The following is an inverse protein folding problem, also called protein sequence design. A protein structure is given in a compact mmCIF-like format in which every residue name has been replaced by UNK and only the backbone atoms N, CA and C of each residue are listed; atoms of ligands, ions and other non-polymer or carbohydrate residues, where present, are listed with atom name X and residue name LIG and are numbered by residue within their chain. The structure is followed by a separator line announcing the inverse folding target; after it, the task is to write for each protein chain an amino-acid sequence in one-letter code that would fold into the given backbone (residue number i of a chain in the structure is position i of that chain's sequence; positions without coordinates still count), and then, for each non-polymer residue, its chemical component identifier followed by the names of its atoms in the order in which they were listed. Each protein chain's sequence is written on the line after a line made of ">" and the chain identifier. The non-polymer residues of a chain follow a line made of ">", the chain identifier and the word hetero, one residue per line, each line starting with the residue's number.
data_IF_798826218353
#
_entry.id   IF_798826218353
#
_cell.length_a   1.000
_cell.length_b   1.000
_cell.length_c   1.000
_cell.angle_alpha   90.00
_cell.angle_beta   90.00
_cell.angle_gamma   90.00
#
_symmetry.space_group_name_H-M   'P 1'
#
loop_
_entity.id
_entity.type
_entity.pdbx_description
1 polymer ?
#
# COMPACT_ATOMS: atom_id res chain seq x y z
N UNK A 1 44.62 -23.72 21.98
CA UNK A 1 43.45 -24.07 22.62
C UNK A 1 43.14 -22.02 23.50
N UNK A 2 43.43 -21.06 22.49
CA UNK A 2 42.36 -20.25 22.24
C UNK A 2 41.07 -20.45 23.05
N UNK A 3 40.91 -19.53 23.57
CA UNK A 3 39.71 -18.34 24.35
C UNK A 3 38.78 -19.39 25.02
N UNK A 4 37.92 -18.12 25.96
CA UNK A 4 37.87 -16.82 26.01
C UNK A 4 37.44 -17.02 27.86
N UNK A 5 38.15 -15.46 27.94
CA UNK A 5 37.50 -15.14 29.38
C UNK A 5 36.41 -14.29 29.01
N UNK A 6 35.46 -13.89 29.21
CA UNK A 6 34.53 -12.40 29.93
C UNK A 6 32.96 -13.63 30.19
N UNK A 7 32.31 -13.25 31.42
CA UNK A 7 31.18 -13.78 31.94
C UNK A 7 30.80 -12.88 32.77
N UNK A 8 31.07 -11.27 32.60
CA UNK A 8 30.41 -10.09 33.19
C UNK A 8 29.22 -9.46 32.51
N UNK A 9 28.50 -9.28 32.63
CA UNK A 9 27.41 -8.47 31.43
C UNK A 9 26.33 -8.69 32.08
N UNK A 10 25.23 -8.35 32.78
CA UNK A 10 24.96 -6.84 32.69
C UNK A 10 23.30 -7.20 33.31
N UNK A 11 23.30 -6.83 34.23
CA UNK A 11 21.84 -6.68 34.90
C UNK A 11 21.28 -5.10 35.18
N UNK A 12 20.98 -4.90 33.85
CA UNK A 12 20.19 -3.58 33.67
C UNK A 12 18.64 -3.61 34.10
N UNK A 13 18.12 -3.43 35.33
CA UNK A 13 16.79 -3.48 35.57
C UNK A 13 16.23 -2.41 34.59
N UNK A 14 15.84 -3.12 33.35
CA UNK A 14 14.91 -2.21 32.90
C UNK A 14 13.26 -1.82 33.92
N UNK A 15 13.16 -1.13 34.38
CA UNK A 15 12.06 -0.54 34.92
C UNK A 15 11.37 0.27 33.60
N UNK A 16 11.21 -0.10 32.88
CA UNK A 16 10.18 0.46 31.40
C UNK A 16 8.51 0.84 32.14
N UNK A 17 8.35 1.79 32.26
CA UNK A 17 7.06 2.69 31.97
C UNK A 17 6.77 2.37 30.74
N UNK A 18 5.35 1.48 31.13
CA UNK A 18 4.72 1.02 30.02
C UNK A 18 4.40 2.18 29.56
N UNK A 19 4.74 3.05 29.16
CA UNK A 19 3.89 3.50 28.29
C UNK A 19 3.51 3.23 26.79
N UNK A 20 1.78 3.24 27.06
CA UNK A 20 0.99 2.61 25.55
C UNK A 20 1.50 2.97 24.74
N UNK A 21 1.82 2.35 23.92
CA UNK A 21 2.34 1.88 22.36
C UNK A 21 0.94 2.93 21.98
N UNK A 22 1.61 4.03 21.05
CA UNK A 22 0.22 4.28 20.40
C UNK A 22 0.26 3.71 18.96
N UNK A 23 -0.43 3.04 18.51
CA UNK A 23 -0.89 2.22 17.56
C UNK A 23 -2.00 2.64 15.90
N UNK A 24 -1.28 2.95 15.29
CA UNK A 24 -2.57 3.31 14.14
C UNK A 24 -2.21 2.17 13.23
N UNK A 25 -3.50 1.42 12.81
CA UNK A 25 -3.66 0.12 11.72
C UNK A 25 -4.74 0.25 11.27
N UNK A 26 -5.20 -0.87 10.31
CA UNK A 26 -6.17 -1.30 9.45
C UNK A 26 -6.01 -2.52 9.91
N UNK A 27 -7.78 -2.60 10.04
CA UNK A 27 -8.12 -4.04 9.94
C UNK A 27 -7.67 -5.18 9.46
N UNK A 28 -7.86 -4.91 8.53
CA UNK A 28 -7.23 -6.08 7.18
C UNK A 28 -6.04 -5.50 6.87
N UNK A 29 -5.09 -6.44 6.65
CA UNK A 29 -3.29 -6.49 6.42
C UNK A 29 -3.01 -5.78 4.88
N UNK A 30 -3.94 -5.55 3.91
CA UNK A 30 -4.09 -5.44 2.90
C UNK A 30 -5.61 -5.05 1.98
N UNK A 31 -5.71 -3.55 2.40
CA UNK A 31 -7.49 -2.22 2.21
C UNK A 31 -6.99 -2.78 0.18
N UNK A 32 -8.03 -2.65 0.12
CA UNK A 32 -8.69 -2.60 -1.24
C UNK A 32 -9.34 -1.37 -2.02
N UNK A 33 -8.87 -1.07 -3.04
CA UNK A 33 -9.49 0.38 -3.68
C UNK A 33 -10.96 -0.06 -3.71
N UNK A 34 -12.03 0.93 -3.32
CA UNK A 34 -13.23 0.86 -3.15
C UNK A 34 -14.02 0.21 -2.23
N UNK A 35 -12.93 -0.87 -1.16
CA UNK A 35 -13.69 -1.60 -0.13
C UNK A 35 -13.56 -0.37 1.05
N UNK A 36 -14.39 -0.54 1.73
CA UNK A 36 -15.26 -0.30 3.16
C UNK A 36 -13.81 -0.95 3.88
N UNK A 37 -12.87 -0.10 4.27
CA UNK A 37 -11.49 -0.50 5.31
C UNK A 37 -12.11 0.01 6.97
N UNK A 38 -11.80 -1.01 8.18
CA UNK A 38 -12.11 -0.06 9.41
C UNK A 38 -10.25 0.00 9.53
N UNK A 39 -10.35 1.53 10.05
CA UNK A 39 -8.52 1.84 10.77
C UNK A 39 -8.91 2.01 11.92
N UNK A 40 -8.35 1.58 13.06
CA UNK A 40 -7.99 1.64 14.52
C UNK A 40 -7.08 2.71 14.88
N UNK A 41 -7.04 3.31 16.21
CA UNK A 41 -6.11 4.40 16.61
C UNK A 41 -6.12 3.81 18.06
N UNK A 42 -4.80 2.68 18.71
CA UNK A 42 -5.12 2.29 20.12
C UNK A 42 -4.01 3.23 20.60
N UNK A 43 -3.83 2.99 22.38
CA UNK A 43 -3.14 3.59 23.10
C UNK A 43 -3.29 5.37 23.52
N UNK A 44 -4.15 6.07 22.79
CA UNK A 44 -4.63 7.22 23.23
C UNK A 44 -6.28 7.57 23.88
N UNK A 45 -6.00 8.59 24.75
CA UNK A 45 -7.23 8.82 25.88
C UNK A 45 -8.12 9.54 25.04
N UNK A 46 -7.93 10.42 24.64
CA UNK A 46 -9.03 11.27 23.75
C UNK A 46 -9.04 11.05 22.26
N UNK A 47 -8.83 9.84 21.46
CA UNK A 47 -9.51 9.71 20.20
C UNK A 47 -10.26 10.22 19.38
N UNK A 48 -11.17 10.50 19.65
CA UNK A 48 -12.56 11.63 19.10
C UNK A 48 -12.50 12.63 18.57
N UNK A 49 -11.23 13.58 19.63
CA UNK A 49 -10.57 14.55 19.17
C UNK A 49 -9.68 15.01 18.05
N UNK A 50 -9.06 13.78 17.22
CA UNK A 50 -8.36 13.33 16.49
C UNK A 50 -8.96 13.29 15.23
N UNK A 51 -8.21 14.01 14.21
CA UNK A 51 -9.02 13.44 12.73
C UNK A 51 -8.05 12.70 11.89
N UNK A 52 -8.61 11.63 11.48
CA UNK A 52 -7.78 10.54 10.54
C UNK A 52 -7.62 11.47 9.13
N UNK A 53 -5.93 11.39 9.00
CA UNK A 53 -5.66 12.15 7.35
C UNK A 53 -5.18 10.91 6.27
N UNK A 54 -5.34 11.09 5.30
CA UNK A 54 -4.45 10.08 4.69
C UNK A 54 -3.78 10.60 3.11
N UNK A 55 -2.53 10.34 3.03
CA UNK A 55 -1.85 11.11 1.94
C UNK A 55 -1.27 9.60 0.81
N UNK A 56 -2.09 9.73 -0.13
CA UNK A 56 -1.59 8.84 -1.10
C UNK A 56 -0.35 9.50 -2.04
N UNK A 57 0.45 8.12 -1.87
CA UNK A 57 1.33 8.18 -2.70
C UNK A 57 1.91 7.29 -3.97
N UNK A 58 1.01 7.26 -5.19
CA UNK A 58 0.77 6.02 -5.94
C UNK A 58 2.66 7.00 -7.25
N UNK A 59 3.22 5.98 -6.61
CA UNK A 59 4.81 6.09 -7.60
C UNK A 59 5.16 7.39 -8.55
N UNK A 60 4.59 7.62 -9.67
CA UNK A 60 4.67 8.82 -10.63
C UNK A 60 3.67 9.81 -10.33
N UNK A 61 2.78 9.54 -10.16
CA UNK A 61 1.71 10.64 -9.90
C UNK A 61 1.70 12.07 -8.53
N UNK A 62 1.13 12.55 -8.90
CA UNK A 62 1.65 13.66 -7.74
C UNK A 62 0.78 13.37 -6.57
N UNK A 63 1.44 13.47 -5.37
CA UNK A 63 0.86 13.22 -3.84
C UNK A 63 -0.66 13.77 -3.33
N UNK A 64 -1.84 13.13 -3.22
CA UNK A 64 -2.86 13.35 -2.87
C UNK A 64 -3.42 13.18 -1.50
N UNK A 65 -3.55 14.64 -0.71
CA UNK A 65 -3.95 14.10 0.55
C UNK A 65 -5.46 14.25 0.80
N UNK A 66 -6.08 13.89 1.65
CA UNK A 66 -7.48 13.94 1.87
C UNK A 66 -7.58 13.51 3.66
N UNK A 67 -9.10 14.55 3.97
CA UNK A 67 -9.10 13.93 5.44
C UNK A 67 -10.57 13.38 5.28
N UNK A 68 -10.24 12.01 6.19
CA UNK A 68 -10.90 10.96 6.26
C UNK A 68 -12.70 11.25 7.41
N UNK A 69 -12.18 11.88 8.22
CA UNK A 69 -13.48 12.44 9.00
C UNK A 69 -12.36 11.81 10.46
N UNK A 70 -13.33 12.34 11.88
CA UNK A 70 -13.03 12.34 12.95
C UNK A 70 -12.78 11.05 13.16
N UNK A 71 -12.28 10.28 14.56
CA UNK A 71 -11.99 9.40 14.82
C UNK A 71 -13.30 9.08 16.11
N UNK A 72 -13.50 7.88 16.02
CA UNK A 72 -14.93 7.73 16.77
C UNK A 72 -13.98 7.57 18.59
N UNK A 73 -14.80 7.62 19.35
CA UNK A 73 -14.45 7.55 21.05
C UNK A 73 -13.73 6.36 21.13
N UNK A 74 -14.06 4.90 20.21
CA UNK A 74 -12.80 3.81 20.42
C UNK A 74 -11.93 3.80 19.51
N UNK A 75 -11.86 5.05 18.93
CA UNK A 75 -10.74 5.13 17.88
C UNK A 75 -10.68 4.60 16.60
N UNK A 76 -11.80 4.33 16.68
CA UNK A 76 -12.39 3.65 15.15
C UNK A 76 -12.88 4.41 13.85
N UNK A 77 -12.74 4.07 12.80
CA UNK A 77 -13.20 4.99 11.56
C UNK A 77 -13.33 4.27 10.49
N UNK A 78 -14.63 4.45 9.79
CA UNK A 78 -14.54 3.68 8.45
C UNK A 78 -13.66 4.27 7.44
N UNK A 79 -13.16 4.01 6.72
CA UNK A 79 -12.14 4.58 5.03
C UNK A 79 -12.42 3.61 4.05
N UNK A 80 -12.33 3.77 2.88
CA UNK A 80 -12.48 3.55 1.36
C UNK A 80 -11.63 4.18 1.12
N UNK A 81 -10.27 3.68 0.49
CA UNK A 81 -9.39 3.93 -0.20
C UNK A 81 -9.78 4.31 -1.78
N UNK A 82 -9.39 5.31 -2.33
CA UNK A 82 -9.60 5.57 -3.48
C UNK A 82 -8.65 5.40 -4.66
N UNK A 83 -7.21 4.95 -3.72
CA UNK A 83 -6.77 5.09 -4.92
C UNK A 83 -5.32 3.79 -4.27
N UNK A 84 -5.06 3.13 -5.20
CA UNK A 84 -4.01 1.65 -5.44
C UNK A 84 -2.45 2.51 -4.99
N UNK A 85 -1.53 1.57 -4.15
CA UNK A 85 0.01 2.12 -3.97
C UNK A 85 0.09 1.99 -2.35
N UNK A 86 0.89 2.87 -2.05
CA UNK A 86 1.44 3.03 -0.77
C UNK A 86 0.74 4.43 -0.01
N UNK A 87 -0.70 4.00 0.59
CA UNK A 87 -0.90 5.25 1.79
C UNK A 87 0.06 5.64 3.01
N UNK A 88 0.08 7.01 3.72
CA UNK A 88 0.18 7.07 4.98
C UNK A 88 -0.96 7.61 5.26
N UNK A 89 -1.01 7.02 6.32
CA UNK A 89 -2.30 7.23 7.49
C UNK A 89 -1.39 8.15 8.71
N UNK A 90 -2.32 9.12 9.24
CA UNK A 90 -1.72 10.12 9.80
C UNK A 90 -3.20 10.40 11.06
N UNK A 91 -3.11 10.25 12.24
CA UNK A 91 -3.95 10.72 13.24
C UNK A 91 -3.82 12.04 13.33
N UNK A 92 -3.82 13.02 13.41
CA UNK A 92 -3.54 14.44 13.76
C UNK A 92 -4.66 15.45 14.69
N UNK A 93 -4.05 16.15 15.39
CA UNK A 93 -4.76 16.70 16.43
C UNK A 93 -5.50 18.09 15.75
N UNK A 94 -6.50 19.02 16.44
CA UNK A 94 -7.28 20.25 16.17
C UNK A 94 -5.93 21.54 15.35
N UNK A 95 -4.51 21.30 16.04
CA UNK A 95 -3.68 22.08 15.87
C UNK A 95 -2.70 21.36 14.66
N UNK A 96 -2.96 19.94 14.11
CA UNK A 96 -2.34 19.17 12.82
C UNK A 96 -1.23 18.64 12.92
N UNK A 97 -0.85 18.45 14.36
CA UNK A 97 0.26 17.72 15.05
C UNK A 97 -0.30 16.15 15.05
N UNK A 98 0.77 15.50 14.29
CA UNK A 98 0.79 14.26 14.33
C UNK A 98 0.78 13.51 15.44
N UNK A 99 -0.08 12.75 15.87
CA UNK A 99 0.41 12.04 16.77
C UNK A 99 0.20 10.65 16.51
N UNK A 100 0.23 10.20 15.73
CA UNK A 100 0.22 8.28 15.12
C UNK A 100 0.09 8.54 13.34
N UNK A 101 1.42 7.55 12.93
CA UNK A 101 0.89 7.42 11.45
C UNK A 101 1.74 6.22 11.11
N UNK A 102 1.03 5.57 10.35
CA UNK A 102 1.25 4.01 9.63
C UNK A 102 1.35 4.53 8.07
N UNK A 103 2.04 3.31 7.59
CA UNK A 103 2.42 3.41 5.90
C UNK A 103 1.18 2.25 5.95
N UNK A 104 0.58 1.86 4.78
CA UNK A 104 -0.44 0.84 3.94
C UNK A 104 -0.24 0.59 3.08
N UNK A 105 0.07 -0.65 2.43
CA UNK A 105 -0.05 -0.74 0.55
C UNK A 105 -1.58 -1.03 0.99
N UNK A 106 -2.30 0.04 -0.29
CA UNK A 106 -3.69 -0.43 -1.27
C UNK A 106 -3.33 -1.15 -2.21
N UNK A 107 -4.48 -2.01 -2.10
CA UNK A 107 -3.83 -3.75 -3.27
C UNK A 107 -5.66 -3.15 -4.13
N UNK A 108 -5.39 -3.72 -5.68
CA UNK A 108 -6.37 -3.26 -6.57
C UNK A 108 -7.58 -4.43 -6.05
N UNK A 109 -8.80 -4.23 -6.36
CA UNK A 109 -9.83 -4.89 -5.81
C UNK A 109 -10.08 -6.38 -6.96
N UNK A 110 -8.85 -6.17 -8.05
CA UNK A 110 -9.75 -6.98 -9.12
C UNK A 110 -8.67 -6.67 -10.30
N UNK A 111 -7.94 -7.51 -10.75
CA UNK A 111 -7.20 -7.36 -11.68
C UNK A 111 -7.83 -6.54 -13.05
N UNK A 112 -6.53 -5.23 -12.76
CA UNK A 112 -7.24 -4.22 -14.52
C UNK A 112 -6.80 -5.29 -16.03
N UNK A 113 -8.41 -5.44 -16.40
CA UNK A 113 -8.99 -5.53 -17.68
C UNK A 113 -8.07 -5.26 -18.62
N UNK A 114 -8.18 -3.81 -18.59
CA UNK A 114 -7.45 -2.77 -19.52
C UNK A 114 -5.82 -3.54 -19.74
N UNK A 115 -5.34 -3.84 -18.93
CA UNK A 115 -3.97 -4.39 -18.92
C UNK A 115 -4.17 -5.71 -19.94
N UNK A 116 -5.10 -6.74 -19.75
CA UNK A 116 -5.01 -7.92 -20.04
C UNK A 116 -5.33 -7.81 -21.45
N UNK A 117 -6.57 -7.10 -21.99
CA UNK A 117 -6.50 -6.17 -23.27
C UNK A 117 -5.60 -5.76 -23.68
N UNK A 118 -4.43 -5.34 -24.07
CA UNK A 118 -3.31 -4.46 -23.87
C UNK A 118 -2.19 -5.93 -24.43
N UNK A 119 -1.99 -6.61 -23.31
CA UNK A 119 -1.56 -8.06 -23.50
C UNK A 119 -2.15 -8.71 -24.91
N UNK A 120 -3.17 -8.83 -25.27
CA UNK A 120 -3.50 -9.36 -26.08
C UNK A 120 -3.47 -8.62 -27.80
N UNK A 121 -4.13 -7.46 -27.44
CA UNK A 121 -3.94 -6.72 -28.64
C UNK A 121 -2.06 -6.40 -29.24
N UNK A 122 -1.55 -6.56 -28.04
CA UNK A 122 0.32 -6.65 -28.46
C UNK A 122 0.61 -8.54 -28.83
N UNK A 123 -0.37 -8.94 -28.27
CA UNK A 123 0.13 -10.43 -29.16
C UNK A 123 -0.30 -10.63 -30.21
N UNK A 124 -1.60 -9.86 -30.78
CA UNK A 124 -2.18 -10.31 -32.49
C UNK A 124 -1.13 -9.86 -32.57
N UNK A 125 -1.10 -8.59 -32.43
CA UNK A 125 -0.03 -7.58 -33.71
C UNK A 125 1.04 -8.02 -33.70
N UNK A 126 1.90 -8.61 -32.49
CA UNK A 126 3.13 -9.15 -33.27
C UNK A 126 3.10 -10.29 -33.98
N UNK A 127 2.28 -11.31 -33.49
CA UNK A 127 2.34 -12.93 -34.03
C UNK A 127 1.52 -12.66 -34.90
N UNK A 128 0.33 -11.46 -35.50
CA UNK A 128 -0.14 -11.41 -36.27
C UNK A 128 0.68 -10.97 -37.36
N UNK A 129 1.54 -9.55 -37.64
CA UNK A 129 2.61 -9.20 -38.48
C UNK A 129 3.39 -10.30 -38.84
N UNK A 130 4.06 -11.84 -37.86
CA UNK A 130 5.17 -12.24 -38.02
C UNK A 130 4.39 -13.36 -38.68
N UNK A 131 3.42 -13.98 -38.53
CA UNK A 131 2.63 -14.81 -39.35
C UNK A 131 2.32 -13.91 -40.86
N UNK A 132 1.60 -12.79 -41.46
CA UNK A 132 1.65 -12.92 -42.31
C UNK A 132 2.89 -12.43 -43.02
N UNK A 133 4.12 -12.11 -42.52
CA UNK A 133 5.43 -12.01 -42.86
C UNK A 133 5.65 -13.22 -43.47
N UNK A 134 5.65 -13.98 -42.58
CA UNK A 134 6.50 -15.61 -43.20
C UNK A 134 5.08 -15.96 -44.26
N UNK A 135 3.69 -15.74 -44.58
CA UNK A 135 3.33 -16.23 -45.94
C UNK A 135 3.51 -15.36 -46.46
N UNK A 136 3.95 -13.75 -46.59
CA UNK A 136 4.36 -13.06 -48.32
C UNK A 136 5.62 -13.61 -48.67
N UNK A 137 6.79 -14.19 -47.70
CA UNK A 137 8.23 -14.93 -48.05
C UNK A 137 7.77 -15.95 -48.64
N UNK A 138 6.94 -17.16 -48.33
CA UNK A 138 6.12 -18.64 -48.49
C UNK A 138 5.35 -18.38 -49.98
N UNK A 139 5.05 -17.00 -50.24
CA UNK A 139 4.28 -16.69 -51.28
C UNK A 139 5.18 -16.75 -52.39
N UNK A 140 6.65 -15.50 -51.81
CA UNK A 140 7.43 -14.89 -53.15
C UNK A 140 8.65 -16.17 -53.50
N UNK A 141 9.00 -17.01 -52.53
CA UNK A 141 9.94 -18.08 -52.41
C UNK A 141 9.12 -19.17 -53.70
N UNK A 142 7.90 -19.29 -54.15
CA UNK A 142 7.09 -20.06 -54.76
C UNK A 142 7.04 -19.73 -56.26
N UNK A 143 7.52 -18.15 -56.86
CA UNK A 143 7.69 -17.77 -58.33
C UNK A 143 8.47 -19.12 -59.02
N UNK A 144 8.72 -20.29 -60.01
CA UNK A 144 9.63 -20.68 -60.68
C UNK A 144 9.81 -19.46 -61.88
N UNK A 145 11.18 -19.68 -61.72
CA UNK A 145 11.98 -18.82 -63.07
C UNK A 145 11.52 -19.53 -64.64
#
# INVERSE_FOLDING_TARGET
>A
MKKLVFSVILMISAAGSSAAVVELGCLDDFPRVGVDQEVALSGVDHPELLSLWVVYSPNSETQEEAEIGRLSESGEIAWNPSRFGIATLSARDETGSTIASANVAIVYSSTPLSGVFVMIFAGVLLFGGAVLSLTLVLREGVTPA
#
